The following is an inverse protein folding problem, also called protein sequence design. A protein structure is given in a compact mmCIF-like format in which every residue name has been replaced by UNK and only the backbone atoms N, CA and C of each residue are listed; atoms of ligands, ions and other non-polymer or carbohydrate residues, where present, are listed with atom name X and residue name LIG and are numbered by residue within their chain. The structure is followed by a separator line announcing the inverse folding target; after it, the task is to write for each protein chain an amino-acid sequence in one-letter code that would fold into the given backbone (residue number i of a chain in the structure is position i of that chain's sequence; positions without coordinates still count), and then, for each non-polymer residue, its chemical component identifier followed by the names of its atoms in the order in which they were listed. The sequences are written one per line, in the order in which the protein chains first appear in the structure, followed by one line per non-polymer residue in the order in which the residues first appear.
data_IF_674071279344
#
_entry.id   IF_674071279344
#
_cell.length_a   1.000
_cell.length_b   1.000
_cell.length_c   1.000
_cell.angle_alpha   90.00
_cell.angle_beta   90.00
_cell.angle_gamma   90.00
#
_symmetry.space_group_name_H-M   'P 1'
#
loop_
_entity.id
_entity.type
_entity.pdbx_description
1 polymer ?
#
# COMPACT_ATOMS: atom_id res chain seq x y z
N UNK A 1 35.79 -0.88 26.96
CA UNK A 1 34.97 -2.16 25.73
C UNK A 1 33.93 -2.76 26.00
N UNK A 2 33.81 -3.28 27.58
CA UNK A 2 32.47 -4.05 28.04
C UNK A 2 31.11 -4.03 27.79
N UNK A 3 31.01 -2.02 28.12
CA UNK A 3 30.17 -1.00 28.26
C UNK A 3 29.42 -1.40 26.72
N UNK A 4 30.46 -1.15 25.68
CA UNK A 4 29.87 -1.58 24.01
C UNK A 4 29.60 -2.83 23.85
N UNK A 5 30.37 -4.27 24.30
CA UNK A 5 29.57 -5.14 24.26
C UNK A 5 28.09 -5.21 24.68
N UNK A 6 28.15 -4.73 25.70
CA UNK A 6 26.79 -4.76 26.23
C UNK A 6 25.83 -4.41 25.75
N UNK A 7 25.14 -2.83 25.16
CA UNK A 7 25.10 -2.28 24.05
C UNK A 7 24.80 -2.78 22.82
N UNK A 8 25.59 -3.90 22.13
CA UNK A 8 25.49 -4.44 20.88
C UNK A 8 24.58 -5.75 21.21
N UNK A 9 24.38 -6.34 23.03
CA UNK A 9 23.81 -7.37 23.38
C UNK A 9 22.47 -7.12 23.22
N UNK A 10 21.73 -5.79 23.60
CA UNK A 10 20.47 -5.42 23.89
C UNK A 10 19.98 -4.46 22.71
N UNK A 11 20.24 -4.84 21.49
CA UNK A 11 19.90 -3.86 20.53
C UNK A 11 18.65 -5.60 20.07
N UNK A 12 19.41 -6.09 18.67
CA UNK A 12 18.00 -7.01 18.26
C UNK A 12 18.41 -8.14 18.16
N UNK A 13 17.39 -9.55 18.76
CA UNK A 13 17.84 -10.96 19.08
C UNK A 13 18.71 -11.36 18.20
N UNK A 14 18.35 -10.76 16.47
CA UNK A 14 19.19 -10.94 15.90
C UNK A 14 20.52 -11.37 15.43
N UNK A 15 20.88 -10.29 16.24
CA UNK A 15 22.32 -9.53 15.92
C UNK A 15 22.88 -10.19 17.65
N UNK A 16 22.09 -10.51 18.09
CA UNK A 16 22.78 -11.25 19.24
C UNK A 16 23.49 -13.41 19.12
N UNK A 17 22.04 -13.36 18.64
CA UNK A 17 22.46 -14.76 18.25
C UNK A 17 23.38 -15.06 17.26
N UNK A 18 24.05 -14.39 16.23
CA UNK A 18 25.10 -14.21 15.23
C UNK A 18 26.11 -13.96 16.12
N UNK A 19 26.36 -13.29 16.94
CA UNK A 19 27.59 -12.86 18.12
C UNK A 19 27.67 -14.02 18.59
N UNK A 20 26.79 -15.04 19.22
CA UNK A 20 27.03 -16.22 19.96
C UNK A 20 27.37 -17.39 19.33
N UNK A 21 26.69 -17.42 18.01
CA UNK A 21 27.16 -18.63 17.07
C UNK A 21 28.33 -18.01 16.54
N UNK A 22 28.63 -17.31 16.21
CA UNK A 22 30.22 -16.81 15.73
C UNK A 22 31.14 -17.10 16.98
N UNK A 23 31.07 -16.41 18.02
CA UNK A 23 32.01 -16.65 18.92
C UNK A 23 31.92 -18.05 19.54
N UNK A 24 31.32 -18.54 19.69
CA UNK A 24 30.65 -20.13 20.03
C UNK A 24 31.91 -20.89 19.15
N UNK A 25 31.11 -20.90 17.57
CA UNK A 25 31.91 -21.61 16.75
C UNK A 25 33.77 -21.36 16.45
N UNK A 26 33.78 -19.88 17.04
CA UNK A 26 35.49 -19.59 17.05
C UNK A 26 36.20 -20.47 18.18
N UNK A 27 35.32 -20.55 19.17
CA UNK A 27 35.79 -21.63 20.26
C UNK A 27 35.94 -22.84 20.53
N UNK A 28 34.75 -23.47 19.96
CA UNK A 28 34.77 -24.97 19.65
C UNK A 28 35.01 -25.50 18.72
N UNK A 29 35.69 -25.13 17.59
CA UNK A 29 36.40 -25.87 15.85
C UNK A 29 37.73 -25.44 15.97
N UNK A 30 38.43 -26.91 15.89
CA UNK A 30 39.65 -26.63 16.01
C UNK A 30 40.32 -26.09 14.31
N UNK A 31 39.65 -26.02 13.59
CA UNK A 31 39.75 -25.36 12.44
C UNK A 31 38.87 -23.91 12.04
N UNK A 32 40.39 -22.95 12.23
CA UNK A 32 39.21 -21.52 11.85
C UNK A 32 38.69 -21.13 10.37
N UNK A 33 38.83 -22.30 9.60
CA UNK A 33 38.19 -21.97 7.96
C UNK A 33 37.02 -22.33 8.31
N UNK A 34 36.12 -23.46 9.24
CA UNK A 34 35.00 -23.79 9.15
C UNK A 34 34.38 -23.02 10.10
N UNK A 35 34.88 -22.15 11.06
CA UNK A 35 34.82 -21.16 12.08
C UNK A 35 33.50 -20.07 11.18
N UNK A 36 34.85 -19.67 10.37
CA UNK A 36 34.57 -18.53 9.50
C UNK A 36 33.23 -18.61 8.61
N UNK A 37 33.21 -20.09 8.15
CA UNK A 37 32.09 -20.55 7.21
C UNK A 37 30.73 -20.49 7.79
N UNK A 38 30.38 -20.93 8.69
CA UNK A 38 29.51 -20.87 9.90
C UNK A 38 28.99 -19.53 10.23
N UNK A 39 30.02 -18.33 10.55
CA UNK A 39 29.72 -17.05 10.88
C UNK A 39 28.96 -16.54 9.96
N UNK A 40 29.64 -16.51 8.60
CA UNK A 40 29.32 -15.98 6.70
C UNK A 40 27.90 -16.60 7.12
N UNK A 41 27.74 -17.93 6.55
CA UNK A 41 27.06 -18.55 6.46
C UNK A 41 25.24 -17.99 7.69
N UNK A 42 25.23 -18.02 8.58
CA UNK A 42 24.53 -17.45 9.68
C UNK A 42 23.97 -15.86 9.73
N UNK A 43 25.49 -15.33 9.17
CA UNK A 43 25.36 -14.11 8.78
C UNK A 43 24.31 -13.47 7.81
N UNK A 44 24.88 -14.58 6.41
CA UNK A 44 23.84 -14.24 5.37
C UNK A 44 22.25 -14.79 5.81
N UNK A 45 22.42 -15.99 6.00
CA UNK A 45 20.64 -16.29 6.46
C UNK A 45 19.96 -15.35 7.39
N UNK A 46 20.88 -14.67 8.68
CA UNK A 46 19.67 -13.03 9.43
C UNK A 46 19.62 -12.17 8.45
N UNK A 47 20.50 -11.66 7.48
CA UNK A 47 20.69 -10.63 6.65
C UNK A 47 19.38 -11.15 5.57
N UNK A 48 19.23 -12.14 4.97
CA UNK A 48 17.90 -12.74 4.83
C UNK A 48 16.89 -12.81 4.94
N UNK A 49 16.54 -13.19 6.61
CA UNK A 49 15.79 -12.83 7.15
C UNK A 49 15.18 -11.73 7.33
N UNK A 50 16.07 -10.47 7.67
CA UNK A 50 15.82 -9.25 8.20
C UNK A 50 15.30 -8.15 7.17
N UNK A 51 15.51 -9.00 5.90
CA UNK A 51 14.59 -8.73 4.72
C UNK A 51 12.83 -7.96 4.97
N UNK A 52 12.61 -7.26 5.82
CA UNK A 52 11.01 -7.49 6.37
C UNK A 52 10.54 -6.92 4.81
N UNK A 53 10.10 -7.17 4.38
CA UNK A 53 8.99 -7.02 2.85
C UNK A 53 8.24 -6.35 2.78
N UNK A 54 7.46 -6.16 1.98
CA UNK A 54 6.72 -4.87 2.30
C UNK A 54 5.42 -5.39 2.97
N UNK A 55 4.70 -5.03 3.55
CA UNK A 55 3.56 -4.83 4.61
C UNK A 55 2.13 -4.26 3.57
N UNK A 56 1.33 -5.20 3.56
CA UNK A 56 -0.37 -4.51 2.72
C UNK A 56 -1.01 -4.60 4.13
N UNK A 57 -1.63 -3.14 4.43
CA UNK A 57 -2.25 -3.12 5.29
C UNK A 57 -3.87 -2.24 4.78
N UNK A 58 -4.66 -2.90 5.24
CA UNK A 58 -6.33 -1.96 4.71
C UNK A 58 -6.49 -0.93 5.92
N UNK A 59 -6.66 0.06 5.18
CA UNK A 59 -7.25 1.11 6.08
C UNK A 59 -8.73 1.40 5.90
N UNK A 60 -9.12 1.59 7.33
CA UNK A 60 -10.89 2.25 7.37
C UNK A 60 -11.17 3.38 7.68
N UNK A 61 -11.70 4.21 7.09
CA UNK A 61 -12.11 5.54 7.18
C UNK A 61 -13.10 5.81 8.06
N UNK A 62 -12.97 6.71 9.34
CA UNK A 62 -14.25 6.90 10.00
C UNK A 62 -14.66 7.55 9.93
N UNK A 63 -16.25 8.03 10.13
CA UNK A 63 -17.27 8.96 9.79
C UNK A 63 -17.10 10.24 9.88
N UNK A 64 -15.57 11.34 10.96
CA UNK A 64 -15.29 12.32 11.32
C UNK A 64 -14.26 12.51 9.55
N UNK A 65 -13.95 11.52 8.91
CA UNK A 65 -12.32 11.58 7.92
C UNK A 65 -11.64 11.07 8.22
N UNK A 66 -10.84 10.81 9.30
CA UNK A 66 -9.93 10.37 9.80
C UNK A 66 -9.92 8.86 9.62
N UNK A 67 -8.46 8.28 9.31
CA UNK A 67 -8.28 7.19 8.67
C UNK A 67 -7.39 6.81 9.57
N UNK A 68 -8.00 5.57 10.01
CA UNK A 68 -7.17 4.30 11.14
C UNK A 68 -6.52 3.27 9.95
N UNK A 69 -5.45 2.94 10.90
CA UNK A 69 -5.04 1.69 10.48
C UNK A 69 -6.08 0.87 11.06
N UNK A 70 -6.53 -0.52 10.52
CA UNK A 70 -7.43 -1.37 10.66
C UNK A 70 -6.61 -2.32 11.25
N UNK A 71 -7.04 -2.25 13.01
CA UNK A 71 -6.41 -3.16 14.42
C UNK A 71 -6.02 -4.79 13.66
N UNK A 72 -6.29 -5.47 12.24
CA UNK A 72 -6.52 -6.51 12.24
C UNK A 72 -5.30 -6.94 11.02
N UNK A 73 -4.75 -5.83 10.44
CA UNK A 73 -3.09 -5.71 10.07
C UNK A 73 -2.72 -6.84 8.43
N UNK A 74 -3.78 -7.47 7.84
CA UNK A 74 -3.63 -8.04 7.03
C UNK A 74 -4.63 -7.99 5.73
N UNK A 75 -5.11 -7.54 4.85
CA UNK A 75 -6.27 -7.77 4.06
C UNK A 75 -7.49 -9.07 4.05
N UNK A 76 -7.02 -9.99 4.10
CA UNK A 76 -7.18 -11.28 4.38
C UNK A 76 -8.26 -11.62 5.08
N UNK A 77 -8.43 -11.11 6.39
CA UNK A 77 -8.99 -10.63 7.74
C UNK A 77 -10.18 -10.31 7.87
N UNK A 78 -9.99 -8.89 7.15
CA UNK A 78 -10.89 -8.12 7.09
C UNK A 78 -12.13 -8.32 6.03
N UNK A 79 -11.65 -9.04 5.03
CA UNK A 79 -12.40 -9.16 4.06
C UNK A 79 -13.56 -10.55 4.42
N UNK A 80 -12.91 -11.21 5.25
CA UNK A 80 -13.64 -12.51 5.70
C UNK A 80 -15.25 -11.99 6.44
N UNK A 81 -15.03 -10.97 7.57
CA UNK A 81 -15.88 -10.50 8.20
C UNK A 81 -17.01 -9.61 7.55
N UNK A 82 -16.75 -8.93 6.68
CA UNK A 82 -17.50 -7.96 5.55
C UNK A 82 -18.45 -9.01 5.15
N UNK A 83 -18.40 -10.35 4.64
CA UNK A 83 -19.68 -10.99 4.45
C UNK A 83 -20.12 -11.45 5.55
N UNK A 84 -20.29 -11.32 6.54
CA UNK A 84 -20.58 -11.55 7.37
C UNK A 84 -22.11 -10.47 8.88
N UNK A 85 -21.97 -9.61 8.60
CA UNK A 85 -22.92 -8.47 9.12
C UNK A 85 -22.83 -7.00 8.60
N UNK A 86 -23.70 -6.63 9.05
CA UNK A 86 -24.26 -5.32 8.89
C UNK A 86 -23.02 -4.37 8.90
N UNK A 87 -22.95 -3.04 7.54
CA UNK A 87 -21.61 -2.16 8.18
C UNK A 87 -21.66 -1.40 8.62
N UNK A 88 -20.96 -1.45 9.57
CA UNK A 88 -20.78 -0.45 11.18
C UNK A 88 -20.62 1.29 9.73
N UNK A 89 -21.68 2.17 10.47
CA UNK A 89 -21.68 3.42 10.27
C UNK A 89 -19.91 3.52 9.97
N UNK A 90 -19.45 4.11 8.60
CA UNK A 90 -18.02 4.62 8.56
C UNK A 90 -17.33 3.99 8.03
N UNK A 91 -18.38 3.02 7.45
CA UNK A 91 -17.00 2.12 6.25
C UNK A 91 -16.89 3.03 5.03
N UNK A 92 -15.91 2.82 4.21
CA UNK A 92 -16.52 3.11 3.02
C UNK A 92 -17.09 1.67 1.56
N UNK A 93 -17.59 1.93 0.88
CA UNK A 93 -18.49 1.36 0.08
C UNK A 93 -17.96 -0.33 -0.14
N UNK A 94 -18.73 -1.60 0.03
CA UNK A 94 -18.17 -2.68 -0.25
C UNK A 94 -16.95 -2.82 -1.52
N UNK A 95 -16.92 -1.99 -2.42
CA UNK A 95 -16.70 -1.80 -4.18
C UNK A 95 -15.07 -1.05 -3.92
N UNK A 96 -15.51 0.00 -2.89
CA UNK A 96 -14.32 0.69 -2.58
C UNK A 96 -13.33 0.03 -1.66
N UNK A 97 -11.65 -0.09 -2.02
CA UNK A 97 -10.93 -0.71 -0.57
C UNK A 97 -10.02 0.17 -0.90
N UNK A 98 -9.58 0.88 0.67
CA UNK A 98 -8.05 1.21 0.64
C UNK A 98 -7.34 0.98 1.09
N UNK A 99 -5.65 0.29 0.90
CA UNK A 99 -5.09 -0.55 1.26
C UNK A 99 -3.56 0.65 1.34
N UNK A 100 -2.78 0.73 2.33
CA UNK A 100 -1.28 1.01 2.68
C UNK A 100 -0.54 0.10 2.45
N UNK A 101 0.40 0.07 1.81
CA UNK A 101 1.40 -0.06 1.03
C UNK A 101 3.02 0.73 2.07
N UNK A 102 3.98 -0.40 2.84
CA UNK A 102 4.52 0.12 3.74
C UNK A 102 6.35 -1.18 3.04
N UNK A 103 7.27 -0.57 3.45
CA UNK A 103 8.11 -1.04 3.18
C UNK A 103 9.03 -1.19 2.31
N UNK A 104 9.85 -1.77 2.10
CA UNK A 104 10.59 -1.62 0.86
C UNK A 104 10.27 -3.27 -0.11
N UNK A 105 9.81 -2.03 -1.78
CA UNK A 105 9.56 -3.18 -2.94
C UNK A 105 10.81 -3.78 -3.49
N UNK A 106 11.48 -4.49 -3.56
CA UNK A 106 12.12 -5.72 -4.02
C UNK A 106 11.76 -5.96 -5.12
N UNK A 107 12.10 -6.41 -6.49
CA UNK A 107 11.49 -7.48 -7.24
C UNK A 107 11.39 -8.59 -7.19
N UNK A 108 11.68 -9.21 -5.91
CA UNK A 108 11.22 -10.62 -5.31
C UNK A 108 9.87 -10.44 -4.54
N UNK A 109 9.39 -9.41 -4.36
CA UNK A 109 8.36 -9.13 -3.78
C UNK A 109 7.17 -9.21 -4.71
N UNK A 110 7.57 -8.67 -6.16
CA UNK A 110 6.68 -8.03 -6.98
C UNK A 110 5.32 -9.50 -6.91
N UNK A 111 5.42 -10.96 -6.98
CA UNK A 111 4.84 -11.80 -7.07
C UNK A 111 3.67 -11.75 -6.16
N UNK A 112 4.08 -11.86 -4.86
CA UNK A 112 3.31 -11.85 -3.68
C UNK A 112 2.75 -10.15 -3.42
N UNK A 113 3.06 -9.34 -3.95
CA UNK A 113 2.40 -7.92 -4.13
C UNK A 113 1.08 -7.99 -5.07
N UNK A 114 1.50 -8.69 -6.33
CA UNK A 114 0.01 -8.76 -7.14
C UNK A 114 -0.72 -10.03 -6.72
N UNK A 115 -0.21 -11.10 -5.79
CA UNK A 115 -1.01 -12.05 -5.19
C UNK A 115 -2.17 -11.46 -4.04
N UNK A 116 -1.01 -10.48 -3.12
CA UNK A 116 -2.34 -10.10 -2.20
C UNK A 116 -2.86 -8.95 -3.12
N UNK A 117 -2.89 -7.92 -3.96
CA UNK A 117 -3.83 -7.23 -4.49
C UNK A 117 -4.80 -7.96 -5.28
N UNK A 118 -4.47 -8.97 -5.83
CA UNK A 118 -5.43 -9.70 -6.57
C UNK A 118 -6.72 -10.54 -5.44
N UNK A 119 -5.95 -11.00 -4.42
CA UNK A 119 -7.05 -11.36 -3.27
C UNK A 119 -8.15 -10.31 -2.93
N UNK A 120 -7.59 -9.05 -2.76
CA UNK A 120 -8.15 -7.97 -2.58
C UNK A 120 -9.17 -7.72 -3.90
N UNK A 121 -8.86 -7.49 -4.97
CA UNK A 121 -9.66 -7.52 -5.88
C UNK A 121 -10.46 -7.98 -6.12
N UNK A 122 -10.67 -9.66 -5.68
CA UNK A 122 -11.66 -10.68 -5.99
C UNK A 122 -12.72 -10.57 -4.68
N UNK A 123 -12.82 -10.44 -4.03
CA UNK A 123 -13.78 -10.82 -2.89
C UNK A 123 -15.25 -9.99 -3.62
N UNK A 124 -14.78 -8.62 -3.52
CA UNK A 124 -16.32 -7.72 -3.73
C UNK A 124 -15.59 -5.78 -4.15
N UNK A 125 -14.50 -5.82 -4.13
CA UNK A 125 -13.43 -4.60 -4.43
C UNK A 125 -13.48 -4.53 -5.99
N UNK A 126 -13.74 -3.08 -6.79
CA UNK A 126 -13.59 -2.87 -7.54
C UNK A 126 -12.72 -1.67 -7.66
N UNK A 127 -12.67 -0.89 -7.74
CA UNK A 127 -11.95 0.61 -7.05
C UNK A 127 -10.95 0.20 -5.77
N UNK A 128 -9.62 0.20 -6.20
CA UNK A 128 -8.60 0.12 -5.28
C UNK A 128 -7.74 1.41 -5.28
N UNK A 129 -7.61 2.39 -3.93
CA UNK A 129 -7.41 3.56 -3.71
C UNK A 129 -6.08 2.51 -2.89
N UNK A 130 -4.37 2.46 -3.90
CA UNK A 130 -2.93 2.10 -2.97
C UNK A 130 -2.07 3.11 -2.53
N UNK A 131 -2.18 3.39 -0.79
CA UNK A 131 -1.06 4.44 -0.81
C UNK A 131 -0.10 3.37 -0.66
N UNK A 132 1.08 4.63 -1.55
CA UNK A 132 2.13 3.81 -1.27
C UNK A 132 3.42 4.99 -0.79
N UNK A 133 2.97 5.97 0.09
CA UNK A 133 3.76 7.47 0.63
C UNK A 133 4.51 6.27 1.81
N UNK A 134 4.66 5.28 2.10
CA UNK A 134 5.62 4.69 2.92
C UNK A 134 6.00 3.19 2.41
N UNK A 135 6.24 3.12 0.92
CA UNK A 135 6.77 2.22 -0.03
C UNK A 135 7.67 3.07 -0.71
N UNK A 136 9.18 2.01 -0.62
CA UNK A 136 10.14 2.58 -1.03
C UNK A 136 11.20 1.41 -1.65
N UNK A 137 11.90 1.79 -2.67
CA UNK A 137 12.85 0.79 -3.50
C UNK A 137 11.79 0.21 -4.79
N UNK A 138 11.01 0.99 -4.89
CA UNK A 138 9.59 0.30 -6.58
C UNK A 138 10.74 0.06 -7.78
N UNK A 139 10.60 -0.76 -7.99
CA UNK A 139 11.22 -0.96 -9.32
C UNK A 139 10.37 -1.40 -10.71
N UNK A 140 11.07 -1.86 -11.81
CA UNK A 140 9.74 -2.18 -13.10
C UNK A 140 9.59 -3.46 -12.68
N UNK A 141 9.92 -4.15 -12.22
CA UNK A 141 8.83 -5.59 -11.41
C UNK A 141 7.71 -5.91 -11.00
N UNK A 142 7.96 -5.05 -9.39
CA UNK A 142 6.46 -4.06 -9.12
C UNK A 142 6.00 -3.19 -9.34
N UNK A 143 6.14 -2.05 -10.03
CA UNK A 143 5.54 -1.75 -11.27
C UNK A 143 4.43 -2.09 -12.41
N UNK A 144 4.96 -3.57 -12.84
CA UNK A 144 4.16 -4.38 -13.40
C UNK A 144 3.17 -4.95 -12.53
N UNK A 145 3.80 -5.67 -11.58
CA UNK A 145 2.65 -6.05 -10.76
C UNK A 145 1.85 -5.22 -10.48
N UNK A 146 1.59 -3.78 -10.16
CA UNK A 146 0.16 -3.14 -9.81
C UNK A 146 0.06 -2.73 -11.01
N UNK A 147 0.35 -2.54 -12.25
CA UNK A 147 0.27 -2.15 -13.41
C UNK A 147 -1.10 -3.40 -13.59
N UNK A 148 -0.72 -4.36 -13.89
CA UNK A 148 -1.60 -6.08 -13.84
C UNK A 148 -3.07 -6.12 -13.32
N UNK A 149 -2.47 -5.12 -12.18
CA UNK A 149 -4.05 -5.25 -11.43
C UNK A 149 -4.93 -3.99 -11.55
N UNK A 150 -4.20 -2.63 -11.78
CA UNK A 150 -4.59 -1.79 -12.59
C UNK A 150 -5.38 -2.19 -13.66
N UNK A 151 -4.78 -3.03 -14.68
CA UNK A 151 -5.85 -3.53 -15.86
C UNK A 151 -7.08 -4.60 -15.19
N UNK A 152 -6.58 -5.29 -14.49
CA UNK A 152 -7.64 -6.57 -14.02
C UNK A 152 -8.90 -5.82 -13.35
N UNK A 153 -8.68 -4.64 -12.50
CA UNK A 153 -9.78 -3.87 -11.73
C UNK A 153 -10.54 -2.85 -12.99
N UNK A 154 -9.85 -2.52 -14.00
CA UNK A 154 -10.43 -1.64 -14.92
C UNK A 154 -11.32 -2.68 -15.85
N UNK A 155 -10.66 -4.03 -16.09
CA UNK A 155 -11.58 -5.07 -16.90
C UNK A 155 -12.98 -5.31 -15.65
N UNK A 156 -13.01 -4.95 -14.76
CA UNK A 156 -14.01 -5.26 -13.90
C UNK A 156 -14.96 -4.20 -13.98
N UNK A 157 -14.74 -3.43 -14.76
CA UNK A 157 -15.42 -2.00 -14.64
C UNK A 157 -15.04 -1.18 -13.77
N UNK A 158 -13.81 -1.05 -12.66
CA UNK A 158 -13.31 -0.15 -11.20
C UNK A 158 -12.39 0.41 -11.96
N UNK A 159 -10.98 0.71 -10.96
CA UNK A 159 -10.04 1.28 -11.16
C UNK A 159 -9.42 1.33 -9.90
N UNK A 160 -8.13 1.44 -9.94
CA UNK A 160 -6.51 1.24 -9.34
C UNK A 160 -6.41 2.72 -9.62
N UNK A 161 -6.74 3.64 -7.74
CA UNK A 161 -5.63 4.84 -8.06
C UNK A 161 -4.32 4.58 -6.98
N UNK A 162 -3.75 5.21 -7.67
CA UNK A 162 -2.15 5.91 -6.75
C UNK A 162 -1.95 6.37 -5.59
N UNK A 163 -2.14 6.81 -4.59
CA UNK A 163 -1.98 8.51 -3.69
C UNK A 163 -0.38 8.32 -3.17
N UNK A 164 0.23 9.16 -2.57
CA UNK A 164 0.87 9.41 -1.69
C UNK A 164 2.36 9.23 -3.02
N UNK A 165 2.22 9.58 -3.89
CA UNK A 165 3.76 9.43 -4.77
C UNK A 165 4.66 10.46 -4.43
N UNK A 166 5.40 10.07 -3.86
CA UNK A 166 6.80 11.04 -3.86
C UNK A 166 7.69 11.14 -4.91
N UNK A 167 7.94 12.59 -5.44
CA UNK A 167 8.50 13.01 -6.74
C UNK A 167 9.40 11.98 -7.17
N UNK A 168 10.39 11.47 -6.60
CA UNK A 168 11.50 10.64 -7.21
C UNK A 168 10.67 9.26 -7.91
N UNK A 169 9.41 8.99 -6.62
CA UNK A 169 8.80 7.17 -7.29
C UNK A 169 8.66 7.79 -8.34
N UNK A 170 7.53 8.95 -8.45
CA UNK A 170 7.04 9.34 -10.00
C UNK A 170 7.89 8.59 -11.23
N UNK A 171 9.11 9.65 -11.27
CA UNK A 171 10.22 9.52 -12.00
C UNK A 171 10.34 7.77 -12.64
N UNK A 172 10.28 7.02 -11.18
CA UNK A 172 10.54 5.27 -11.19
C UNK A 172 9.19 4.30 -12.10
N UNK A 173 8.05 5.11 -11.69
CA UNK A 173 6.64 4.99 -11.96
C UNK A 173 6.71 5.52 -13.85
N UNK A 174 6.89 6.42 -14.03
CA UNK A 174 7.12 7.13 -15.43
C UNK A 174 7.38 6.00 -16.31
N UNK A 175 9.08 5.91 -16.09
CA UNK A 175 10.22 5.09 -16.69
C UNK A 175 9.54 3.51 -16.78
N UNK A 176 9.00 3.09 -16.03
CA UNK A 176 8.36 1.91 -15.61
C UNK A 176 7.40 1.42 -16.93
N UNK A 177 6.78 2.70 -17.09
CA UNK A 177 5.37 3.32 -18.09
C UNK A 177 4.09 2.70 -17.41
N UNK A 178 4.21 2.69 -15.99
CA UNK A 178 3.19 2.36 -15.53
C UNK A 178 1.96 3.86 -15.10
N UNK A 179 2.84 4.82 -15.31
CA UNK A 179 1.68 6.10 -15.62
C UNK A 179 0.75 5.77 -16.98
N UNK A 180 1.37 5.43 -17.86
CA UNK A 180 0.89 5.16 -19.34
C UNK A 180 -0.48 3.97 -19.06
N UNK A 181 0.21 3.68 -18.36
CA UNK A 181 -1.23 2.14 -18.33
C UNK A 181 -2.28 2.42 -17.61
N UNK A 182 -1.91 2.79 -16.69
CA UNK A 182 -3.06 3.28 -15.17
C UNK A 182 -3.73 4.59 -15.73
N UNK A 183 -3.12 5.68 -16.53
CA UNK A 183 -3.59 6.84 -16.51
C UNK A 183 -3.15 7.74 -15.27
N UNK A 184 -2.81 8.32 -15.71
CA UNK A 184 -2.19 9.88 -14.77
C UNK A 184 -3.18 10.37 -14.14
N UNK A 185 -4.39 10.65 -13.64
CA UNK A 185 -5.50 11.39 -13.93
C UNK A 185 -5.44 10.23 -12.28
N UNK A 186 -5.32 9.40 -12.48
CA UNK A 186 -5.26 7.83 -10.94
C UNK A 186 -4.01 7.87 -10.56
N UNK A 187 -3.02 8.47 -10.75
CA UNK A 187 -1.95 9.26 -9.20
C UNK A 187 -1.81 10.41 -8.89
N UNK A 188 -2.40 10.73 -7.58
CA UNK A 188 -1.66 11.65 -6.71
C UNK A 188 -0.96 11.73 -5.90
N UNK A 189 0.03 12.46 -6.81
CA UNK A 189 1.43 12.47 -6.24
C UNK A 189 1.09 13.06 -4.40
N UNK A 190 2.19 12.98 -3.48
CA UNK A 190 2.64 13.60 -2.01
C UNK A 190 2.19 14.50 -2.22
N UNK A 191 1.44 15.41 -1.18
CA UNK A 191 1.07 16.53 -0.87
C UNK A 191 1.61 16.61 0.37
N UNK A 192 2.13 18.36 0.89
CA UNK A 192 2.28 18.85 1.89
C UNK A 192 1.86 18.46 3.21
N UNK A 193 0.39 18.88 2.95
CA UNK A 193 -0.43 18.46 4.07
C UNK A 193 -0.56 16.55 4.41
N UNK A 194 -0.43 16.10 5.43
CA UNK A 194 -0.87 15.11 6.46
C UNK A 194 -2.33 14.09 5.05
N UNK A 195 -2.19 12.98 4.66
CA UNK A 195 -3.18 12.26 4.33
C UNK A 195 -3.97 12.82 2.66
N UNK A 196 -3.56 14.13 1.86
CA UNK A 196 -4.15 15.32 1.59
C UNK A 196 -4.65 14.31 0.40
N UNK A 197 -3.66 13.82 -0.31
CA UNK A 197 -3.49 12.71 -1.57
C UNK A 197 -4.22 11.37 -1.42
N UNK A 198 -4.83 11.20 0.28
CA UNK A 198 -4.93 10.20 0.41
C UNK A 198 -6.63 10.07 0.23
N UNK A 199 -7.26 11.39 1.18
CA UNK A 199 -8.30 11.80 0.58
C UNK A 199 -9.03 12.15 -0.34
N UNK A 200 -7.72 12.56 -1.48
CA UNK A 200 -8.43 13.01 -2.94
C UNK A 200 -8.73 11.61 -3.32
N UNK A 201 -8.02 10.57 -3.20
CA UNK A 201 -7.80 9.33 -3.60
C UNK A 201 -8.88 8.81 -3.46
N UNK A 202 -9.67 8.71 -2.40
CA UNK A 202 -10.50 8.16 -1.95
C UNK A 202 -11.69 9.14 -2.71
N UNK A 203 -11.51 10.54 -2.42
CA UNK A 203 -13.31 10.85 -2.91
C UNK A 203 -13.33 10.70 -4.43
N UNK A 204 -12.27 10.30 -5.39
CA UNK A 204 -12.56 10.18 -6.82
C UNK A 204 -12.92 8.77 -6.80
N UNK A 205 -12.29 7.71 -5.84
CA UNK A 205 -12.61 6.54 -6.08
C UNK A 205 -14.43 6.38 -5.96
N UNK A 206 -14.84 6.90 -4.87
CA UNK A 206 -16.38 7.17 -4.34
C UNK A 206 -17.16 7.60 -5.61
N UNK A 207 -16.55 8.83 -6.55
CA UNK A 207 -17.53 9.32 -7.18
C UNK A 207 -17.32 8.19 -8.49
N UNK A 208 -15.95 7.79 -9.39
CA UNK A 208 -16.52 6.68 -10.16
C UNK A 208 -17.17 5.28 -9.54
N UNK A 209 -17.15 5.21 -8.77
CA UNK A 209 -18.13 4.00 -8.03
C UNK A 209 -19.63 4.45 -7.82
N UNK A 210 -20.09 5.51 -7.46
CA UNK A 210 -21.39 6.39 -7.77
C UNK A 210 -21.95 6.63 -8.90
N UNK A 211 -21.09 6.73 -10.18
CA UNK A 211 -21.16 7.05 -11.58
C UNK A 211 -21.61 5.56 -11.93
N UNK A 212 -20.35 4.52 -12.16
CA UNK A 212 -21.06 3.69 -12.58
C UNK A 212 -22.19 2.81 -11.94
N UNK A 213 -22.51 3.05 -10.57
CA UNK A 213 -23.69 2.51 -10.52
C UNK A 213 -25.10 3.23 -10.95
N UNK A 214 -24.98 4.52 -11.34
CA UNK A 214 -26.07 5.14 -12.00
C UNK A 214 -25.97 4.13 -13.12
N UNK A 215 -24.83 4.50 -13.91
CA UNK A 215 -25.14 3.80 -15.66
C UNK A 215 -25.66 2.33 -15.43
N UNK A 216 -25.62 1.77 -14.36
CA UNK A 216 -26.08 0.18 -14.30
C UNK A 216 -27.87 0.26 -13.88
N UNK A 217 -28.16 1.35 -13.21
CA UNK A 217 -29.67 1.34 -13.24
C UNK A 217 -29.92 1.18 -11.87
N UNK A 218 -29.03 0.87 -10.75
CA UNK A 218 -28.90 0.36 -9.45
C UNK A 218 -29.33 1.27 -8.30
N UNK A 219 -30.34 1.45 -7.62
CA UNK A 219 -31.02 2.10 -6.76
C UNK A 219 -29.67 3.01 -6.00
N UNK A 220 -30.00 4.46 -5.90
CA UNK A 220 -29.19 5.43 -5.10
C UNK A 220 -29.19 4.42 -3.64
N UNK A 221 -28.23 3.96 -3.25
CA UNK A 221 -28.07 3.91 -1.86
C UNK A 221 -28.08 5.51 -1.41
N UNK A 222 -28.77 5.81 -0.88
CA UNK A 222 -28.89 7.06 0.29
C UNK A 222 -27.55 7.11 0.73
N UNK A 223 -26.32 7.84 0.37
CA UNK A 223 -24.77 7.31 1.04
C UNK A 223 -24.81 7.87 2.45
N UNK A 224 -24.77 6.82 3.26
CA UNK A 224 -24.32 6.93 4.42
C UNK A 224 -22.68 7.18 4.95
N UNK A 225 -22.52 7.59 3.25
CA UNK A 225 -20.98 8.17 3.57
C UNK A 225 -21.02 9.80 3.08
N UNK A 226 -22.37 10.16 2.38
CA UNK A 226 -22.36 11.39 2.50
C UNK A 226 -21.30 12.41 3.16
N UNK A 227 -21.65 12.00 5.11
CA UNK A 227 -20.22 12.77 6.00
C UNK A 227 -19.28 12.63 5.51
N UNK A 228 -18.53 11.70 4.77
CA UNK A 228 -17.36 10.78 4.54
C UNK A 228 -16.89 12.02 3.58
N UNK A 229 -17.68 11.87 2.09
CA UNK A 229 -17.25 12.81 1.26
C UNK A 229 -17.46 14.00 1.40
N UNK A 230 -18.27 15.08 2.18
CA UNK A 230 -18.13 16.06 2.90
C UNK A 230 -17.31 16.12 3.35
N UNK A 231 -16.83 15.35 4.39
CA UNK A 231 -15.67 15.46 5.62
C UNK A 231 -14.22 15.63 4.65
N UNK A 232 -14.47 14.67 3.96
CA UNK A 232 -12.63 14.73 2.90
C UNK A 232 -12.58 15.94 1.88
N UNK A 233 -13.85 16.80 1.37
CA UNK A 233 -14.21 17.47 0.70
C UNK A 233 -14.02 18.81 1.27
N UNK A 234 -14.81 18.91 2.31
CA UNK A 234 -13.98 20.68 3.13
C UNK A 234 -12.59 20.37 3.80
N UNK A 235 -12.61 19.15 4.21
CA UNK A 235 -10.54 18.74 4.56
C UNK A 235 -9.95 19.00 3.56
N UNK A 236 -10.09 18.71 1.82
CA UNK A 236 -9.26 19.05 1.08
C UNK A 236 -9.85 20.60 0.26
N UNK A 237 -10.63 21.21 0.26
CA UNK A 237 -11.13 22.32 -0.11
C UNK A 237 -10.13 23.67 0.92
N UNK A 238 -10.17 23.68 2.31
CA UNK A 238 -9.12 23.85 3.38
C UNK A 238 -7.91 24.29 2.93
N UNK A 239 -7.39 23.32 1.81
CA UNK A 239 -6.00 23.50 1.37
C UNK A 239 -5.68 23.34 -0.19
N UNK A 240 -6.48 23.25 -1.10
CA UNK A 240 -6.23 23.15 -2.40
C UNK A 240 -7.25 23.93 -3.73
N UNK A 241 -7.05 24.72 -4.39
CA UNK A 241 -7.39 24.94 -5.55
C UNK A 241 -7.99 24.32 -6.19
N UNK A 242 -9.46 24.77 -7.31
CA UNK A 242 -10.30 23.75 -8.19
C UNK A 242 -10.00 22.57 -8.79
N UNK A 243 -10.37 21.91 -9.40
CA UNK A 243 -9.70 20.74 -10.67
C UNK A 243 -9.69 21.43 -11.41
N UNK A 244 -8.90 20.81 -12.66
CA UNK A 244 -8.66 21.69 -13.59
C UNK A 244 -10.04 21.02 -14.76
N UNK A 245 -10.61 21.91 -15.31
CA UNK A 245 -11.87 21.97 -15.85
C UNK A 245 -11.59 21.44 -16.96
N UNK A 246 -13.37 20.19 -17.10
CA UNK A 246 -13.40 19.52 -18.65
C UNK A 246 -12.38 20.34 -19.95
N UNK A 247 -11.68 19.52 -20.72
CA UNK A 247 -11.78 19.48 -22.30
C UNK A 247 -12.85 19.77 -22.57
N UNK A 248 -13.42 21.17 -23.68
CA UNK A 248 -14.54 21.09 -24.14
C UNK A 248 -14.06 20.17 -25.38
N UNK A 249 -14.56 19.42 -26.19
CA UNK A 249 -14.39 18.67 -27.29
C UNK A 249 -14.01 19.72 -28.74
N UNK A 250 -12.79 20.49 -28.89
CA UNK A 250 -12.61 20.99 -30.01
C UNK A 250 -13.64 20.93 -31.09
N UNK A 251 -14.22 22.20 -31.62
CA UNK A 251 -15.15 22.48 -32.78
C UNK A 251 -14.16 23.43 -33.57
N UNK A 252 -13.85 22.09 -34.27
CA UNK A 252 -12.81 23.17 -35.25
C UNK A 252 -12.32 22.47 -36.37
#
# INVERSE_FOLDING_TARGET
DVARMKAIFETTTGDRAVLIATFSSVLLVEHLENALLIGVAVSIFYALRRAEGFKLRVLDVAIDGGIHESDEGRPGRLLSRRGEGEGEEGTLPPEVTLLNLQGELYFAAAEELQTELKRVLGEDARFLVLRVQEAYNLDVTTADAIASIAEEARARGGRLILCGVRPGMYGTLERAGLVRRIGEEYILRAEPEILASTRRAIALALELADQRRKERGEEEIEPKYGPIKLALEEISARSVPPPPGRLEPDRG
#
